data_IF_914697123801
#
_entry.id   IF_914697123801
#
_cell.length_a   1.000
_cell.length_b   1.000
_cell.length_c   1.000
_cell.angle_alpha   90.00
_cell.angle_beta   90.00
_cell.angle_gamma   90.00
#
_symmetry.space_group_name_H-M   'P 1'
#
loop_
_entity.id
_entity.type
_entity.pdbx_description
1 polymer ?
#
# COMPACT_ATOMS: atom_id res chain seq x y z
N UNK A 1 25.44 -27.20 22.80
CA UNK A 1 25.82 -26.62 21.69
C UNK A 1 25.47 -24.75 22.39
N UNK A 2 25.88 -24.16 23.69
CA UNK A 2 25.09 -22.84 23.83
C UNK A 2 25.01 -21.86 22.79
N UNK A 3 23.13 -21.69 22.73
CA UNK A 3 22.68 -20.35 22.37
C UNK A 3 22.99 -19.11 22.98
N UNK A 4 24.25 -18.32 22.86
CA UNK A 4 24.10 -17.41 23.44
C UNK A 4 22.93 -16.41 22.69
N UNK A 5 22.10 -15.71 23.99
CA UNK A 5 20.89 -15.06 23.31
C UNK A 5 21.60 -13.74 24.23
N UNK A 6 22.24 -12.80 23.21
CA UNK A 6 22.97 -11.48 23.67
C UNK A 6 21.85 -10.44 24.12
N UNK A 7 21.35 -10.04 24.96
CA UNK A 7 20.41 -9.33 26.08
C UNK A 7 21.23 -7.95 25.04
N UNK A 8 19.84 -7.31 24.84
CA UNK A 8 20.80 -5.71 23.83
C UNK A 8 19.55 -4.92 24.96
N UNK A 9 19.87 -4.24 25.48
CA UNK A 9 19.52 -2.99 26.34
C UNK A 9 19.77 -1.93 25.90
N UNK A 10 18.34 -0.86 25.35
CA UNK A 10 18.71 0.52 24.99
C UNK A 10 19.03 1.58 26.35
N UNK A 11 19.73 1.92 26.02
CA UNK A 11 20.18 2.61 27.33
C UNK A 11 19.66 4.28 26.57
N UNK A 12 18.85 4.66 25.72
CA UNK A 12 18.90 5.85 25.71
C UNK A 12 19.32 6.90 25.12
N UNK A 13 19.21 7.89 24.65
CA UNK A 13 19.94 8.60 23.79
C UNK A 13 20.85 9.60 24.17
N UNK A 14 22.32 9.75 24.56
CA UNK A 14 23.10 10.75 25.31
C UNK A 14 23.06 11.66 23.61
N UNK A 15 22.86 13.46 24.25
CA UNK A 15 22.95 14.53 23.22
C UNK A 15 24.45 14.72 22.98
N UNK A 16 25.18 13.68 21.89
CA UNK A 16 26.51 14.11 21.45
C UNK A 16 26.42 13.85 20.10
N UNK A 17 26.48 14.78 18.82
CA UNK A 17 26.43 14.80 17.97
C UNK A 17 27.61 14.09 17.36
N UNK A 18 27.67 13.41 16.43
CA UNK A 18 28.86 12.50 16.18
C UNK A 18 28.49 12.55 14.80
N UNK A 19 29.19 13.51 13.84
CA UNK A 19 29.50 13.82 12.64
C UNK A 19 30.34 12.20 11.94
N UNK A 20 29.22 11.22 11.44
CA UNK A 20 29.59 9.62 10.68
C UNK A 20 30.21 9.84 9.36
N UNK A 21 30.90 9.16 9.81
CA UNK A 21 31.11 9.00 7.46
C UNK A 21 30.77 9.19 7.04
N UNK A 22 31.00 9.22 5.47
CA UNK A 22 29.78 8.68 4.42
C UNK A 22 30.12 7.36 3.80
N UNK A 23 29.77 6.22 4.44
CA UNK A 23 29.58 5.40 4.07
C UNK A 23 28.46 5.12 3.19
N UNK A 24 29.07 5.34 1.64
CA UNK A 24 28.08 5.39 0.60
C UNK A 24 27.46 3.81 -0.32
N UNK A 25 28.08 3.05 0.11
CA UNK A 25 28.05 2.11 -0.45
C UNK A 25 26.78 0.57 -0.16
N UNK A 26 26.88 0.69 1.23
CA UNK A 26 26.03 -0.80 1.86
C UNK A 26 24.58 0.23 2.08
N UNK A 27 24.45 1.31 2.55
CA UNK A 27 23.06 2.34 2.91
C UNK A 27 22.68 2.39 1.37
N UNK A 28 22.96 2.86 0.37
CA UNK A 28 22.71 2.83 -0.85
C UNK A 28 22.19 1.83 -1.88
N UNK A 29 22.98 0.69 -1.59
CA UNK A 29 22.26 -0.50 -1.83
C UNK A 29 21.01 -1.38 -1.10
N UNK A 30 20.89 -1.17 0.72
CA UNK A 30 19.56 -1.35 0.72
C UNK A 30 18.61 -0.85 0.47
N UNK A 31 18.65 1.07 0.54
CA UNK A 31 17.95 1.80 -0.19
C UNK A 31 17.01 1.27 -1.77
N UNK A 32 18.19 0.51 -2.34
CA UNK A 32 17.71 0.62 -3.59
C UNK A 32 17.12 -1.46 -3.76
N UNK A 33 17.39 -1.66 -2.94
CA UNK A 33 16.93 -3.37 -2.82
C UNK A 33 15.99 -4.09 -1.87
N UNK A 34 15.86 -3.13 -0.80
CA UNK A 34 14.78 -3.59 0.25
C UNK A 34 13.33 -2.89 0.18
N UNK A 35 12.20 -3.31 0.50
CA UNK A 35 11.07 -2.83 0.90
C UNK A 35 10.82 -3.10 2.05
N UNK A 36 10.06 -1.95 2.40
CA UNK A 36 9.80 -2.48 4.02
C UNK A 36 8.38 -2.78 3.75
N UNK A 37 7.34 -3.69 4.61
CA UNK A 37 6.24 -3.88 4.62
C UNK A 37 5.33 -3.91 5.79
N UNK A 38 4.24 -3.33 6.03
CA UNK A 38 3.42 -3.38 7.41
C UNK A 38 2.79 -4.42 6.67
N UNK A 39 2.47 -5.69 7.29
CA UNK A 39 1.33 -6.58 7.52
C UNK A 39 0.03 -5.93 8.76
N UNK A 40 -1.18 -5.77 8.05
CA UNK A 40 -2.02 -5.23 9.12
C UNK A 40 -3.44 -6.78 9.62
N UNK A 41 -2.26 -7.40 10.07
CA UNK A 41 -3.57 -8.53 11.15
C UNK A 41 -3.41 -8.86 12.34
N UNK A 42 -4.41 -9.69 12.97
CA UNK A 42 -4.58 -9.96 14.45
C UNK A 42 -3.42 -11.22 14.63
N UNK A 43 -3.71 -11.85 13.42
CA UNK A 43 -2.71 -12.95 13.05
C UNK A 43 -1.20 -12.74 12.80
N UNK A 44 -0.24 -13.50 13.34
CA UNK A 44 0.99 -13.27 12.76
C UNK A 44 1.27 -13.91 11.41
N UNK A 45 2.00 -13.28 10.49
CA UNK A 45 2.63 -14.70 9.51
C UNK A 45 3.70 -14.99 9.49
N UNK A 46 4.15 -16.15 9.54
CA UNK A 46 5.49 -16.57 9.86
C UNK A 46 6.35 -16.48 8.29
N UNK A 47 7.77 -16.03 8.30
CA UNK A 47 8.49 -16.08 7.53
C UNK A 47 8.43 -17.04 6.04
N UNK A 48 7.87 -18.50 6.55
CA UNK A 48 8.25 -19.54 5.37
C UNK A 48 6.45 -18.67 4.87
N UNK A 49 5.24 -18.80 5.34
CA UNK A 49 3.98 -18.50 4.62
C UNK A 49 4.25 -17.09 4.03
N UNK A 50 4.91 -16.31 3.97
CA UNK A 50 4.91 -14.90 3.34
C UNK A 50 6.11 -15.06 2.44
N UNK A 51 6.97 -16.01 2.44
CA UNK A 51 8.30 -16.22 1.43
C UNK A 51 7.41 -17.01 0.51
N UNK A 52 6.78 -17.96 0.33
CA UNK A 52 5.88 -18.81 -0.64
C UNK A 52 4.81 -18.66 -1.37
N UNK A 53 4.03 -17.40 -1.17
CA UNK A 53 3.31 -16.41 -1.20
C UNK A 53 4.21 -15.52 -2.23
N UNK A 54 5.00 -14.77 -1.64
CA UNK A 54 5.87 -13.92 -2.58
C UNK A 54 5.99 -14.30 -4.01
N UNK A 55 6.83 -15.64 -3.68
CA UNK A 55 7.50 -16.63 -4.45
C UNK A 55 5.92 -17.01 -5.70
N UNK A 56 5.05 -17.16 -5.40
CA UNK A 56 3.80 -17.46 -6.15
C UNK A 56 3.32 -15.92 -6.98
N UNK A 57 3.34 -14.89 -6.04
CA UNK A 57 2.68 -13.58 -6.95
C UNK A 57 3.19 -12.74 -7.41
N UNK A 58 4.60 -12.46 -6.95
CA UNK A 58 5.08 -11.38 -7.35
C UNK A 58 6.18 -11.44 -8.60
N UNK A 59 6.38 -12.69 -9.06
CA UNK A 59 7.05 -13.04 -10.01
C UNK A 59 8.26 -12.73 -10.37
N UNK A 60 9.04 -12.54 -8.82
CA UNK A 60 10.76 -12.06 -9.04
C UNK A 60 11.58 -12.87 -9.83
N UNK A 61 12.47 -12.49 -10.38
CA UNK A 61 13.39 -12.94 -11.46
C UNK A 61 14.45 -13.78 -10.21
N UNK A 62 14.94 -12.84 -9.54
CA UNK A 62 16.19 -13.06 -8.46
C UNK A 62 15.80 -14.35 -7.53
N UNK A 63 16.95 -14.04 -6.52
CA UNK A 63 16.15 -14.24 -4.97
C UNK A 63 15.83 -13.17 -4.22
N UNK A 64 15.27 -13.68 -3.00
CA UNK A 64 14.68 -12.32 -2.12
C UNK A 64 14.84 -13.54 -0.68
N UNK A 65 14.56 -12.20 0.08
CA UNK A 65 14.78 -12.77 1.72
C UNK A 65 13.72 -11.83 2.22
N UNK A 66 12.72 -12.91 3.43
CA UNK A 66 12.59 -12.47 4.11
C UNK A 66 12.63 -12.06 5.88
N UNK A 67 12.38 -10.70 6.22
CA UNK A 67 13.18 -10.46 7.29
C UNK A 67 11.88 -9.98 8.35
N UNK A 68 11.50 -10.79 9.15
CA UNK A 68 10.49 -10.41 10.29
C UNK A 68 11.31 -9.16 11.43
N UNK A 69 10.46 -8.35 11.37
CA UNK A 69 10.63 -7.30 12.85
C UNK A 69 9.80 -7.37 13.45
N UNK A 70 9.33 -6.50 14.66
CA UNK A 70 8.33 -5.91 15.52
C UNK A 70 7.72 -4.99 15.01
N UNK A 71 6.10 -5.53 15.68
CA UNK A 71 5.27 -5.04 14.99
C UNK A 71 4.41 -4.88 13.73
N UNK A 72 4.87 -5.81 13.45
CA UNK A 72 4.44 -6.97 11.79
C UNK A 72 4.72 -6.24 10.87
N UNK A 73 6.03 -5.62 11.04
CA UNK A 73 6.64 -5.55 10.11
C UNK A 73 7.74 -6.23 9.38
N UNK A 74 7.88 -6.24 8.03
CA UNK A 74 8.45 -7.07 7.12
C UNK A 74 9.36 -6.58 6.31
N UNK A 75 10.63 -6.82 6.19
CA UNK A 75 11.65 -6.54 5.21
C UNK A 75 11.68 -7.35 4.10
N UNK A 76 11.56 -7.04 3.22
CA UNK A 76 11.75 -8.25 1.99
C UNK A 76 13.36 -7.36 1.46
N UNK A 77 14.37 -8.23 1.33
CA UNK A 77 15.26 -7.65 0.41
C UNK A 77 15.52 -8.77 -1.10
N UNK A 78 16.09 -7.94 -2.10
CA UNK A 78 15.78 -7.97 -3.50
C UNK A 78 17.46 -8.66 -3.68
N UNK A 79 17.46 -9.92 -4.85
CA UNK A 79 19.17 -9.93 -5.39
C UNK A 79 19.01 -8.94 -6.34
N UNK A 80 17.81 -8.46 -7.33
CA UNK A 80 18.07 -7.28 -8.31
C UNK A 80 17.02 -6.11 -7.62
N UNK A 81 17.35 -5.10 -8.04
CA UNK A 81 16.70 -3.70 -7.95
C UNK A 81 15.71 -3.66 -8.92
N UNK A 82 15.52 -4.22 -9.72
CA UNK A 82 14.51 -4.29 -10.90
C UNK A 82 13.66 -5.03 -10.10
N UNK A 83 13.75 -6.41 -9.46
CA UNK A 83 12.62 -6.80 -8.49
C UNK A 83 11.98 -5.95 -7.68
N UNK A 84 12.72 -4.93 -6.75
CA UNK A 84 12.21 -4.00 -6.17
C UNK A 84 11.71 -3.11 -6.56
N UNK A 85 11.82 -2.67 -8.17
CA UNK A 85 10.82 -1.55 -8.17
C UNK A 85 9.31 -2.37 -9.21
N UNK A 86 9.59 -3.38 -9.35
CA UNK A 86 8.30 -4.50 -9.94
C UNK A 86 7.29 -4.55 -8.60
N UNK A 87 7.84 -4.98 -7.87
CA UNK A 87 7.30 -5.00 -6.66
C UNK A 87 6.63 -3.83 -6.25
N UNK A 88 7.28 -2.76 -6.11
CA UNK A 88 6.81 -1.82 -5.44
C UNK A 88 5.55 -1.15 -6.88
N UNK A 89 6.06 -1.47 -8.22
CA UNK A 89 5.09 -1.04 -8.99
C UNK A 89 3.54 -2.00 -8.64
N UNK A 90 3.88 -3.15 -8.33
CA UNK A 90 2.52 -3.95 -8.95
C UNK A 90 1.72 -3.73 -7.62
N UNK A 91 1.29 -2.63 -7.12
CA UNK A 91 0.55 -1.89 -6.02
C UNK A 91 -1.22 -2.84 -6.40
N UNK A 92 -1.88 -3.32 -5.65
CA UNK A 92 -1.91 -3.74 -3.93
C UNK A 92 -1.15 -5.22 -3.94
N UNK A 93 -0.48 -5.25 -2.90
CA UNK A 93 -0.20 -6.77 -2.76
C UNK A 93 -0.96 -7.55 -1.83
N UNK A 94 -1.77 -8.41 -1.85
CA UNK A 94 -2.57 -9.16 -1.12
C UNK A 94 -1.61 -10.75 -0.58
N UNK A 95 -1.06 -11.42 0.71
CA UNK A 95 -0.86 -12.11 1.15
C UNK A 95 -1.54 -13.15 2.29
N UNK A 96 -1.79 -14.19 2.00
CA UNK A 96 -3.08 -14.75 3.02
C UNK A 96 -4.28 -13.51 3.18
N UNK A 97 -4.27 -13.16 1.69
CA UNK A 97 -5.71 -12.44 1.89
C UNK A 97 -5.05 -11.12 2.75
N UNK A 98 -4.40 -10.93 3.24
CA UNK A 98 -3.98 -9.66 4.36
C UNK A 98 -3.19 -8.31 3.01
N UNK A 99 -3.63 -7.40 3.80
CA UNK A 99 -2.97 -6.51 2.73
C UNK A 99 -1.58 -5.80 3.02
N UNK A 100 -0.75 -6.05 2.22
CA UNK A 100 0.87 -5.21 2.66
C UNK A 100 0.49 -4.02 2.14
N UNK A 101 1.10 -3.02 3.20
CA UNK A 101 1.15 -1.61 2.83
C UNK A 101 2.67 -1.73 2.60
N UNK A 102 3.68 -1.76 1.65
CA UNK A 102 4.63 -1.49 0.91
C UNK A 102 4.97 -0.14 1.18
N UNK A 103 6.43 0.24 1.75
CA UNK A 103 7.39 1.51 1.86
C UNK A 103 8.46 1.23 0.91
N UNK A 104 8.55 1.95 0.06
CA UNK A 104 10.39 1.97 -0.09
C UNK A 104 11.15 2.06 0.92
N UNK A 105 12.37 2.36 0.60
CA UNK A 105 13.54 2.89 1.61
C UNK A 105 13.91 3.68 0.94
N UNK A 106 13.92 4.93 1.56
CA UNK A 106 13.97 7.00 1.24
C UNK A 106 15.24 7.40 2.22
N UNK A 107 15.74 8.60 1.97
CA UNK A 107 16.39 8.90 2.24
C UNK A 107 16.18 9.51 3.88
N UNK A 108 17.18 8.95 4.74
CA UNK A 108 16.86 9.15 6.25
C UNK A 108 15.54 8.21 6.86
N UNK A 109 16.07 6.89 6.02
CA UNK A 109 14.36 5.89 6.36
C UNK A 109 15.02 4.77 7.68
N UNK A 110 14.11 5.30 8.74
CA UNK A 110 13.88 5.05 10.16
C UNK A 110 12.70 4.08 10.05
N UNK A 111 13.24 2.85 10.12
CA UNK A 111 11.63 1.92 10.31
C UNK A 111 11.07 2.17 11.50
N UNK A 112 11.37 2.10 12.21
CA UNK A 112 10.62 2.50 13.60
C UNK A 112 9.44 4.14 13.01
N UNK A 113 10.06 4.78 12.83
CA UNK A 113 9.10 6.10 12.21
C UNK A 113 8.74 6.16 11.02
N UNK A 114 8.53 4.74 9.81
CA UNK A 114 7.91 4.81 8.96
C UNK A 114 6.17 5.22 9.19
N UNK A 115 5.61 5.86 8.83
CA UNK A 115 4.05 5.65 8.64
C UNK A 115 3.66 4.49 7.74
N UNK A 116 3.02 3.22 8.33
CA UNK A 116 2.72 2.70 7.31
C UNK A 116 1.04 2.81 7.05
N UNK A 117 0.64 4.18 6.20
CA UNK A 117 -0.52 4.21 6.47
C UNK A 117 -1.56 4.42 4.97
N UNK A 118 -0.22 4.98 4.34
CA UNK A 118 -0.93 5.09 2.72
C UNK A 118 -0.76 4.18 1.82
N UNK A 119 -1.90 3.54 1.04
CA UNK A 119 -1.91 2.20 -0.04
C UNK A 119 -2.42 2.40 -1.16
N UNK A 120 -1.78 2.50 -2.12
CA UNK A 120 -2.52 2.00 -3.81
C UNK A 120 -3.66 1.42 -3.95
N UNK A 121 -4.53 1.27 -4.52
CA UNK A 121 -5.24 0.47 -5.21
C UNK A 121 -6.16 0.94 -6.22
N UNK A 122 -6.67 -0.05 -6.65
CA UNK A 122 -7.29 -0.02 -8.00
C UNK A 122 -8.80 -0.25 -7.46
N UNK A 123 -9.11 0.57 -7.93
CA UNK A 123 -10.63 1.48 -7.87
C UNK A 123 -11.23 1.23 -9.00
N UNK A 124 -13.08 0.67 -9.16
CA UNK A 124 -13.82 1.29 -10.38
C UNK A 124 -14.84 2.19 -10.05
N UNK A 125 -14.76 2.92 -10.76
CA UNK A 125 -15.91 3.79 -10.63
C UNK A 125 -17.38 3.68 -11.17
N UNK A 126 -18.16 3.44 -10.66
CA UNK A 126 -19.51 3.02 -11.11
C UNK A 126 -21.05 3.70 -11.32
N UNK A 127 -21.30 3.93 -12.24
CA UNK A 127 -22.87 4.56 -12.01
C UNK A 127 -22.54 6.05 -12.44
N UNK A 128 -21.85 6.36 -13.80
CA UNK A 128 -21.07 7.53 -14.38
C UNK A 128 -22.13 8.56 -15.42
N UNK A 129 -23.01 8.87 -15.05
CA UNK A 129 -23.30 9.96 -16.18
C UNK A 129 -23.10 10.15 -17.04
N UNK A 130 -22.82 9.58 -18.47
CA UNK A 130 -22.11 9.63 -20.07
C UNK A 130 -21.93 10.91 -20.07
N UNK A 131 -22.59 12.57 -19.69
CA UNK A 131 -22.13 13.77 -19.78
C UNK A 131 -21.10 13.88 -18.86
N UNK A 132 -20.58 13.22 -17.85
CA UNK A 132 -19.22 13.15 -17.18
C UNK A 132 -18.40 12.45 -17.77
N UNK A 133 -18.17 11.47 -18.71
CA UNK A 133 -17.20 10.78 -18.92
C UNK A 133 -16.05 11.33 -20.08
N UNK A 134 -16.05 12.47 -19.63
CA UNK A 134 -15.04 13.58 -20.68
C UNK A 134 -13.82 13.05 -19.96
N UNK A 135 -12.04 13.25 -20.00
CA UNK A 135 -10.89 13.10 -19.69
C UNK A 135 -10.85 14.42 -18.58
N UNK A 136 -11.26 15.68 -19.10
CA UNK A 136 -11.29 16.55 -17.95
C UNK A 136 -12.27 16.52 -16.72
N UNK A 137 -13.42 15.91 -16.67
CA UNK A 137 -14.40 15.64 -15.59
C UNK A 137 -13.79 14.89 -15.19
N UNK A 138 -13.63 13.68 -15.52
CA UNK A 138 -13.27 12.07 -14.82
C UNK A 138 -11.66 13.24 -13.56
N UNK A 139 -10.67 13.12 -14.35
CA UNK A 139 -9.18 14.37 -13.51
C UNK A 139 -10.13 15.27 -12.36
N UNK A 140 -11.06 15.70 -12.46
CA UNK A 140 -12.19 16.52 -11.88
C UNK A 140 -12.58 15.98 -10.53
N UNK A 141 -13.43 15.23 -10.86
CA UNK A 141 -13.72 13.78 -10.18
C UNK A 141 -12.93 13.16 -9.09
N UNK A 142 -11.71 13.10 -9.84
CA UNK A 142 -10.13 12.46 -8.49
C UNK A 142 -10.09 13.45 -7.43
N UNK A 143 -10.00 14.71 -7.63
CA UNK A 143 -10.19 15.97 -6.74
C UNK A 143 -11.09 15.58 -5.37
N UNK A 144 -11.68 14.61 -5.67
CA UNK A 144 -13.21 14.63 -4.74
C UNK A 144 -12.61 13.14 -3.74
N UNK A 145 -11.24 12.65 -4.08
CA UNK A 145 -11.02 11.08 -3.68
C UNK A 145 -9.71 11.21 -2.74
N UNK A 146 -8.82 10.00 -2.49
CA UNK A 146 -7.99 10.32 -2.28
C UNK A 146 -6.92 10.10 -2.82
N UNK A 147 -6.07 10.43 -2.84
CA UNK A 147 -5.28 11.23 -3.80
C UNK A 147 -5.40 10.30 -5.26
N UNK A 148 -5.94 10.59 -6.15
CA UNK A 148 -5.74 10.47 -7.64
C UNK A 148 -5.05 10.53 -8.43
N UNK A 149 -4.54 9.19 -8.41
CA UNK A 149 -3.22 9.26 -9.28
C UNK A 149 -3.13 8.97 -10.98
N UNK A 150 -3.76 8.01 -10.94
CA UNK A 150 -3.96 7.72 -12.47
C UNK A 150 -5.51 7.27 -12.92
N UNK A 151 -5.84 6.93 -14.37
CA UNK A 151 -6.95 6.18 -14.93
C UNK A 151 -7.09 5.90 -16.01
N UNK A 152 -7.49 4.49 -16.28
CA UNK A 152 -6.90 3.82 -17.46
C UNK A 152 -7.77 4.37 -18.79
N UNK A 153 -7.16 4.52 -19.52
CA UNK A 153 -7.23 4.76 -20.50
C UNK A 153 -8.75 4.62 -21.54
N UNK A 154 -9.71 3.97 -20.94
CA UNK A 154 -10.88 3.36 -21.72
C UNK A 154 -12.06 4.42 -22.06
N UNK A 155 -11.86 5.08 -21.69
CA UNK A 155 -12.69 6.73 -22.49
C UNK A 155 -12.50 6.91 -23.71
N UNK A 156 -11.29 6.69 -24.65
CA UNK A 156 -10.79 7.37 -25.51
C UNK A 156 -11.80 6.14 -26.80
N UNK A 157 -12.12 4.90 -26.09
CA UNK A 157 -12.89 4.21 -27.15
C UNK A 157 -14.19 3.74 -26.73
N UNK A 158 -15.41 4.09 -27.80
CA UNK A 158 -16.37 4.10 -27.15
C UNK A 158 -17.18 2.69 -27.33
N UNK A 159 -16.69 2.08 -28.31
CA UNK A 159 -16.61 0.41 -28.28
C UNK A 159 -16.05 -0.72 -27.17
N UNK A 160 -14.57 0.54 -26.77
CA UNK A 160 -14.07 -0.49 -25.38
C UNK A 160 -14.66 0.15 -24.07
N UNK A 161 -15.74 0.75 -23.98
CA UNK A 161 -16.67 1.24 -22.64
C UNK A 161 -17.06 0.05 -22.01
N UNK A 162 -16.37 -0.07 -20.73
CA UNK A 162 -17.07 -1.43 -19.67
C UNK A 162 -17.94 -0.85 -18.82
N UNK A 163 -18.67 0.46 -18.87
CA UNK A 163 -19.79 0.96 -18.26
C UNK A 163 -19.20 1.30 -16.39
N UNK A 164 -17.72 1.61 -16.70
CA UNK A 164 -16.88 2.03 -15.52
C UNK A 164 -15.48 2.85 -15.88
N UNK A 165 -14.90 3.78 -15.17
CA UNK A 165 -13.61 3.93 -15.00
C UNK A 165 -12.82 3.39 -14.24
N UNK A 166 -11.60 2.75 -14.30
CA UNK A 166 -10.75 2.24 -13.66
C UNK A 166 -10.01 3.62 -13.47
N UNK A 167 -9.54 3.71 -11.66
CA UNK A 167 -8.87 4.74 -11.37
C UNK A 167 -7.94 3.79 -10.67
N UNK A 168 -6.70 4.73 -10.45
CA UNK A 168 -5.61 4.38 -9.40
C UNK A 168 -5.64 5.44 -7.97
N UNK A 169 -5.55 4.94 -6.94
CA UNK A 169 -5.89 6.05 -5.84
C UNK A 169 -4.94 5.94 -5.32
N UNK A 170 -4.03 6.71 -4.21
CA UNK A 170 -3.75 6.48 -3.03
C UNK A 170 -4.36 6.56 -1.93
N UNK A 171 -4.75 5.56 -0.78
CA UNK A 171 -5.96 5.51 0.18
C UNK A 171 -5.10 5.27 1.17
N UNK A 172 -5.69 6.06 2.46
CA UNK A 172 -5.26 5.93 3.98
C UNK A 172 -5.80 4.81 4.40
N UNK A 173 -5.21 3.85 4.63
CA UNK A 173 -5.94 2.39 5.21
C UNK A 173 -6.46 2.10 6.67
N UNK A 174 -6.14 3.60 6.99
CA UNK A 174 -6.79 3.80 9.04
C UNK A 174 -8.21 4.59 8.52
N UNK A 175 -8.20 5.08 7.00
CA UNK A 175 -9.63 5.58 6.97
C UNK A 175 -10.92 4.22 6.84
N UNK A 176 -12.31 4.57 6.79
CA UNK A 176 -12.92 3.14 6.18
C UNK A 176 -12.71 3.52 4.72
N UNK A 177 -13.33 2.23 4.19
CA UNK A 177 -13.57 2.27 3.01
C UNK A 177 -15.01 3.07 2.39
N UNK A 178 -14.93 4.01 1.53
CA UNK A 178 -15.81 4.43 0.79
C UNK A 178 -16.66 3.78 0.09
N UNK A 179 -18.14 3.15 0.16
CA UNK A 179 -18.87 2.36 -1.23
C UNK A 179 -19.23 3.06 -2.37
N UNK A 180 -19.57 4.75 -1.94
CA UNK A 180 -19.65 5.72 -2.85
C UNK A 180 -19.26 7.06 -2.53
N UNK A 181 -19.54 7.83 -3.74
CA UNK A 181 -19.15 9.70 -3.44
C UNK A 181 -20.28 10.06 -4.04
N UNK A 182 -20.69 11.23 -3.20
CA UNK A 182 -21.49 12.21 -3.75
C UNK A 182 -21.14 13.06 -4.82
N UNK A 183 -21.07 13.73 -5.32
CA UNK A 183 -20.90 14.74 -6.35
C UNK A 183 -21.78 15.66 -7.04
N UNK A 184 -21.59 16.89 -7.41
CA UNK A 184 -22.46 17.95 -8.04
C UNK A 184 -21.92 17.73 -9.39
N UNK A 185 -22.69 17.65 -10.34
CA UNK A 185 -22.43 18.55 -12.06
C UNK A 185 -22.45 19.69 -12.19
N UNK A 186 -22.14 19.77 -13.21
CA UNK A 186 -21.57 21.71 -13.61
C UNK A 186 -23.02 22.50 -13.66
N UNK A 187 -24.11 21.86 -13.61
CA UNK A 187 -25.36 21.77 -13.34
C UNK A 187 -26.02 22.07 -12.26
N UNK A 188 -25.05 21.84 -10.88
CA UNK A 188 -25.59 21.47 -9.60
C UNK A 188 -26.42 20.38 -9.53
N UNK A 189 -26.61 19.39 -9.89
CA UNK A 189 -27.18 18.28 -10.02
C UNK A 189 -26.62 17.43 -8.94
N UNK A 190 -26.96 16.70 -7.97
CA UNK A 190 -26.53 15.72 -7.04
C UNK A 190 -26.16 14.42 -8.37
N UNK A 191 -25.46 13.91 -7.96
CA UNK A 191 -24.97 12.19 -8.27
C UNK A 191 -24.30 11.70 -7.55
N UNK A 192 -24.68 9.95 -7.16
CA UNK A 192 -23.81 9.43 -6.27
C UNK A 192 -23.18 8.26 -7.66
N UNK A 193 -21.59 8.50 -7.17
CA UNK A 193 -21.08 7.15 -7.80
C UNK A 193 -20.16 6.07 -7.25
N UNK A 194 -20.85 4.50 -7.80
CA UNK A 194 -20.47 3.44 -6.78
C UNK A 194 -18.95 3.48 -6.75
N UNK A 195 -18.15 2.78 -5.94
CA UNK A 195 -17.00 2.29 -5.89
C UNK A 195 -16.52 0.80 -5.30
N UNK A 196 -15.72 0.04 -6.33
CA UNK A 196 -15.53 -1.50 -6.43
C UNK A 196 -14.00 -0.98 -6.00
N UNK A 197 -13.20 -1.55 -5.13
CA UNK A 197 -12.37 -1.94 -4.96
C UNK A 197 -11.79 -3.17 -5.22
N UNK A 198 -10.70 -3.09 -6.13
CA UNK A 198 -10.14 -4.58 -6.72
C UNK A 198 -9.34 -4.87 -5.49
N UNK A 199 -8.81 -6.32 -5.82
CA UNK A 199 -7.99 -6.51 -4.62
C UNK A 199 -7.54 -6.05 -3.35
N UNK A 200 -8.62 -5.81 -3.28
CA UNK A 200 -8.83 -5.77 -1.80
C UNK A 200 -9.01 -6.73 -0.39
N UNK A 201 -7.89 -6.52 -0.03
CA UNK A 201 -7.69 -7.75 0.98
C UNK A 201 -8.81 -7.52 2.23
N UNK A 202 -8.95 -8.65 3.50
CA UNK A 202 -9.77 -8.66 4.96
C UNK A 202 -9.92 -7.33 5.25
N UNK A 203 -11.02 -6.78 4.85
CA UNK A 203 -11.46 -5.58 6.18
C UNK A 203 -12.62 -5.72 6.56
N UNK A 204 -13.33 -5.05 7.74
CA UNK A 204 -14.05 -4.90 8.35
C UNK A 204 -15.67 -4.73 7.44
N UNK A 205 -16.46 -5.53 7.45
CA UNK A 205 -17.98 -5.33 7.11
C UNK A 205 -18.64 -3.90 7.87
N UNK A 206 -18.64 -3.89 9.31
CA UNK A 206 -19.36 -3.07 10.01
C UNK A 206 -18.56 -1.48 10.17
N UNK A 207 -17.49 -1.54 9.80
CA UNK A 207 -16.68 -0.34 10.01
C UNK A 207 -16.05 0.27 8.67
N UNK A 208 -15.89 -0.22 7.57
CA UNK A 208 -14.86 -0.53 6.22
C UNK A 208 -13.67 0.06 7.04
N UNK A 209 -12.79 -0.84 7.77
CA UNK A 209 -11.58 -0.66 8.11
C UNK A 209 -10.92 -1.59 7.79
N UNK A 210 -9.56 -1.34 6.87
CA UNK A 210 -8.94 -2.43 6.20
C UNK A 210 -8.13 -2.82 7.75
N UNK A 211 -7.99 -4.19 7.55
CA UNK A 211 -7.21 -5.25 8.78
C UNK A 211 -6.43 -4.45 9.68
N UNK A 212 -6.06 -4.35 10.99
CA UNK A 212 -5.49 -4.00 12.17
C UNK A 212 -6.57 -2.69 12.86
N UNK A 213 -7.15 -1.68 11.79
CA UNK A 213 -7.55 -0.11 12.18
C UNK A 213 -9.02 -0.96 13.12
N UNK A 214 -9.03 -2.47 13.13
CA UNK A 214 -10.21 -2.96 14.05
C UNK A 214 -10.07 -2.89 15.08
N UNK A 215 -8.34 -2.81 15.68
CA UNK A 215 -8.83 -2.86 17.52
C UNK A 215 -9.15 -1.05 17.99
N UNK A 216 -9.00 -0.58 17.22
CA UNK A 216 -9.80 0.98 17.11
C UNK A 216 -11.10 0.74 16.92
N UNK A 217 -11.89 -0.13 15.93
CA UNK A 217 -13.37 -0.46 16.04
C UNK A 217 -13.86 -0.52 17.36
N UNK A 218 -14.12 0.39 18.02
CA UNK A 218 -15.04 0.55 19.32
C UNK A 218 -16.14 -0.04 18.90
N UNK A 219 -17.09 -0.98 19.62
CA UNK A 219 -18.15 -1.46 19.53
C UNK A 219 -19.06 0.54 19.82
N UNK A 220 -19.41 0.49 18.71
CA UNK A 220 -20.66 1.47 18.79
C UNK A 220 -21.91 0.86 19.75
#
# INVERSE_FOLDING_TARGET
MSSSTHLVIDLGASQEQLDLPEETSLGALVARTYVASKVFAERRLTPSQIYNQINEIWYIKGKFRVIPKPNNIVLIGFEHEEDCKHVLKGYPWLVSNLHFCLKPWTENFILGQVPFRLSHFWVQIHDIPSELLTRAKIVRLGDAFPIFLHYEHSLENVLGWQGFVRARIEFDVAQPLRPRVHVLDIKGKEIWLKFKYERLGEFYFRCGLISYATYKCKRA
#
